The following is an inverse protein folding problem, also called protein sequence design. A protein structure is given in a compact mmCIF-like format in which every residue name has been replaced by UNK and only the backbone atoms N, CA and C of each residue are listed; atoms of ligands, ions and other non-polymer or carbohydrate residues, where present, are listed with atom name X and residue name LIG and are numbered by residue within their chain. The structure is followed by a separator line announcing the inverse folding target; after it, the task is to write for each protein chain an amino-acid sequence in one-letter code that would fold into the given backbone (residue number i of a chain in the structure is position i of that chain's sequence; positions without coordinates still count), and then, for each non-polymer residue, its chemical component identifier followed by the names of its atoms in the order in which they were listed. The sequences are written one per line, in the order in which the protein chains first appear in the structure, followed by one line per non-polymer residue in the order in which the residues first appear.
data_IF_408243901611
#
_entry.id   IF_408243901611
#
_cell.length_a   1.000
_cell.length_b   1.000
_cell.length_c   1.000
_cell.angle_alpha   90.00
_cell.angle_beta   90.00
_cell.angle_gamma   90.00
#
_symmetry.space_group_name_H-M   'P 1'
#
loop_
_entity.id
_entity.type
_entity.pdbx_description
1 polymer ?
#
# COMPACT_ATOMS: atom_id res chain seq x y z
N UNK A 1 16.51 7.18 5.25
CA UNK A 1 15.45 6.10 5.97
C UNK A 1 14.36 6.79 4.94
N UNK A 2 13.18 4.85 4.29
CA UNK A 2 12.74 5.25 3.52
C UNK A 2 11.23 5.42 4.16
N UNK A 3 10.39 6.22 3.82
CA UNK A 3 9.05 6.50 4.12
C UNK A 3 8.11 5.83 3.45
N UNK A 4 7.10 4.85 3.90
CA UNK A 4 6.23 4.27 4.09
C UNK A 4 4.34 4.74 4.37
N UNK A 5 3.69 4.74 3.50
CA UNK A 5 2.78 4.99 3.49
C UNK A 5 1.99 4.07 3.33
N UNK A 6 1.19 4.06 4.50
CA UNK A 6 0.17 2.47 4.93
C UNK A 6 -1.68 2.84 5.04
N UNK A 7 -2.18 2.13 4.49
CA UNK A 7 -3.71 2.91 3.97
C UNK A 7 -4.30 1.67 4.55
N UNK A 8 -5.41 2.09 4.99
CA UNK A 8 -6.39 0.92 5.86
C UNK A 8 -7.43 1.35 6.46
N UNK A 9 -8.60 1.48 6.18
CA UNK A 9 -10.11 1.68 6.43
C UNK A 9 -10.40 1.58 8.40
N UNK A 10 -9.27 0.16 8.77
CA UNK A 10 -9.73 -0.51 9.95
C UNK A 10 -8.16 -0.10 11.17
N UNK A 11 -8.55 0.58 11.89
CA UNK A 11 -6.93 1.12 12.83
C UNK A 11 -6.53 -0.11 13.19
N UNK A 12 -7.04 -1.49 13.66
CA UNK A 12 -6.23 -2.50 14.01
C UNK A 12 -5.26 -3.09 12.66
N UNK A 13 -5.69 -2.49 12.00
CA UNK A 13 -4.60 -3.55 10.75
C UNK A 13 -3.06 -1.98 10.20
N UNK A 14 -3.91 -0.84 10.56
CA UNK A 14 -2.58 0.20 10.34
C UNK A 14 -1.64 0.14 11.47
N UNK A 15 -2.31 0.27 12.67
CA UNK A 15 -1.23 -0.58 13.69
C UNK A 15 -0.64 -1.45 13.80
N UNK A 16 -1.20 -2.51 12.43
CA UNK A 16 -0.33 -4.01 12.90
C UNK A 16 1.18 -3.55 11.59
N UNK A 17 0.47 -3.32 10.52
CA UNK A 17 1.23 -2.69 9.60
C UNK A 17 2.40 -1.77 10.13
N UNK A 18 1.92 -0.31 10.53
CA UNK A 18 2.98 0.51 11.54
C UNK A 18 3.68 -0.64 12.32
N UNK A 19 3.65 -1.24 12.92
CA UNK A 19 4.56 -1.37 13.76
C UNK A 19 5.58 -2.67 12.87
N UNK A 20 5.04 -3.49 12.04
CA UNK A 20 5.98 -4.65 11.55
C UNK A 20 6.79 -3.56 10.52
N UNK A 21 6.22 -2.67 9.98
CA UNK A 21 7.48 -1.85 9.24
C UNK A 21 8.35 -1.15 9.46
N UNK A 22 7.89 -0.40 10.73
CA UNK A 22 9.38 0.39 11.72
C UNK A 22 9.66 -0.42 12.70
N UNK A 23 9.79 -1.92 13.01
CA UNK A 23 10.70 -2.65 13.52
C UNK A 23 11.55 -3.35 12.05
N UNK A 24 11.20 -2.92 10.94
CA UNK A 24 12.38 -3.29 10.06
C UNK A 24 13.00 -1.87 9.27
N UNK A 25 12.74 -0.44 10.29
CA UNK A 25 13.25 0.07 9.79
C UNK A 25 12.87 1.50 9.16
N UNK A 26 11.73 1.41 9.06
CA UNK A 26 10.79 2.51 7.72
C UNK A 26 10.17 3.53 8.34
N UNK A 27 10.89 4.56 8.13
CA UNK A 27 9.16 5.62 8.37
C UNK A 27 7.90 5.57 7.77
N UNK A 28 6.50 5.75 8.78
CA UNK A 28 5.34 5.11 8.56
C UNK A 28 5.12 6.48 8.88
N UNK A 29 3.71 6.79 7.35
CA UNK A 29 2.52 7.64 7.50
C UNK A 29 1.46 6.71 7.05
N UNK A 30 0.42 7.15 7.82
CA UNK A 30 -0.81 6.60 7.65
C UNK A 30 -1.99 7.10 7.17
N UNK A 31 -2.67 6.92 6.75
CA UNK A 31 -4.15 7.39 6.38
C UNK A 31 -5.33 6.13 6.40
N UNK A 32 -6.48 6.11 6.45
CA UNK A 32 -7.79 5.74 7.35
C UNK A 32 -8.55 5.87 5.89
N UNK A 33 -8.24 6.44 4.89
CA UNK A 33 -9.51 6.55 3.25
C UNK A 33 -8.37 7.15 2.48
N UNK A 34 -9.30 6.97 1.34
CA UNK A 34 -8.57 7.11 0.25
C UNK A 34 -7.87 8.27 -0.42
N UNK A 35 -8.87 9.13 -0.09
CA UNK A 35 -8.83 10.54 -0.07
C UNK A 35 -8.03 10.94 0.64
N UNK A 36 -7.70 10.49 1.94
CA UNK A 36 -6.45 11.03 2.46
C UNK A 36 -5.00 10.31 2.34
N UNK A 37 -4.92 9.21 1.91
CA UNK A 37 -3.94 9.03 0.80
C UNK A 37 -3.11 9.38 0.12
N UNK A 38 -4.13 9.85 -0.81
CA UNK A 38 -3.73 10.63 -2.55
C UNK A 38 -3.49 12.14 -1.15
N UNK A 39 -3.72 12.37 -0.80
CA UNK A 39 -3.59 13.75 -0.43
C UNK A 39 -2.04 13.87 0.21
N UNK A 40 -2.00 12.91 1.19
CA UNK A 40 -0.84 12.39 2.05
C UNK A 40 0.13 12.14 1.15
N UNK A 41 0.15 11.46 -0.09
CA UNK A 41 0.97 11.29 -1.24
C UNK A 41 1.30 12.27 -1.97
N UNK A 42 0.78 13.35 -2.51
CA UNK A 42 0.77 14.57 -2.92
C UNK A 42 1.74 15.39 -2.25
N UNK A 43 1.64 15.23 -0.96
CA UNK A 43 2.24 16.17 -0.02
C UNK A 43 3.56 15.51 0.73
N UNK A 44 3.94 14.51 0.67
CA UNK A 44 4.93 13.82 1.22
C UNK A 44 5.92 13.05 0.19
N UNK A 45 5.10 12.57 -0.85
CA UNK A 45 6.28 11.67 -1.79
C UNK A 45 6.31 10.51 -1.10
N UNK A 46 5.46 9.61 -0.57
CA UNK A 46 6.40 8.16 0.16
C UNK A 46 7.18 7.55 -1.01
N UNK A 47 7.77 6.72 -0.18
CA UNK A 47 9.00 5.62 -1.29
C UNK A 47 8.38 4.55 -2.16
N UNK A 48 6.85 3.99 -1.06
CA UNK A 48 6.24 3.15 -1.12
C UNK A 48 4.66 3.48 -0.73
N UNK A 49 3.71 2.97 -1.42
CA UNK A 49 2.79 2.74 -0.73
C UNK A 49 1.80 1.27 -0.57
N UNK A 50 1.63 1.15 1.10
CA UNK A 50 0.79 -0.55 0.99
C UNK A 50 -0.56 0.27 1.29
N UNK A 51 -1.64 -0.23 0.35
CA UNK A 51 -2.87 -0.15 0.66
C UNK A 51 -3.62 -1.35 0.96
N UNK A 52 -4.65 -1.00 1.63
CA UNK A 52 -5.93 -2.03 1.61
C UNK A 52 -6.71 -1.89 0.17
N UNK A 53 -6.60 -3.11 -0.54
CA UNK A 53 -6.97 -3.40 -1.89
C UNK A 53 -8.79 -3.25 -1.83
N UNK A 54 -9.71 -3.81 -0.76
CA UNK A 54 -10.37 -3.32 -0.58
C UNK A 54 -11.02 -2.09 0.73
N UNK A 55 -11.92 -1.28 0.32
CA UNK A 55 -12.04 -0.22 1.30
C UNK A 55 -13.33 0.77 1.01
N UNK A 56 -14.27 0.39 1.58
CA UNK A 56 -15.63 1.20 1.39
C UNK A 56 -15.15 2.56 0.77
N UNK A 57 -16.11 2.82 -0.34
CA UNK A 57 -15.82 4.07 -1.02
C UNK A 57 -14.68 4.08 -2.09
N UNK A 58 -13.58 4.92 -1.75
CA UNK A 58 -12.40 4.91 -2.69
C UNK A 58 -11.25 3.56 -2.09
N UNK A 59 -11.18 2.46 -2.79
CA UNK A 59 -10.31 1.61 -2.40
C UNK A 59 -8.88 1.73 -3.12
N UNK A 60 -8.20 0.55 -3.12
CA UNK A 60 -6.81 0.62 -3.35
C UNK A 60 -6.94 0.53 -4.77
N UNK A 61 -7.76 0.26 -5.76
CA UNK A 61 -8.03 0.33 -7.44
C UNK A 61 -8.02 2.18 -7.66
N UNK A 62 -8.97 2.68 -6.73
CA UNK A 62 -9.23 3.80 -7.10
C UNK A 62 -7.79 5.24 -6.89
N UNK A 63 -7.44 4.54 -5.94
CA UNK A 63 -5.89 5.00 -5.46
C UNK A 63 -5.21 4.76 -6.39
N UNK A 64 -4.39 3.31 -6.95
CA UNK A 64 -3.91 3.22 -8.07
C UNK A 64 -4.36 4.02 -9.07
N UNK A 65 -5.26 3.91 -9.48
CA UNK A 65 -5.38 4.99 -11.01
C UNK A 65 -5.31 6.24 -10.93
N UNK A 66 -5.81 6.47 -9.28
CA UNK A 66 -5.48 8.57 -9.43
C UNK A 66 -4.24 8.64 -9.18
N UNK A 67 -3.15 8.00 -8.76
CA UNK A 67 -1.54 8.40 -8.57
C UNK A 67 -1.17 7.62 -10.18
N UNK A 68 -1.48 6.85 -10.44
CA UNK A 68 -0.69 6.79 -12.16
C UNK A 68 -1.11 8.00 -13.22
N UNK A 69 -2.28 8.76 -12.95
CA UNK A 69 -2.63 9.71 -13.89
C UNK A 69 -1.55 10.84 -13.49
N UNK A 70 -0.98 11.22 -12.07
CA UNK A 70 -0.49 12.39 -11.96
C UNK A 70 1.43 12.02 -11.77
N UNK A 71 1.79 12.62 -13.02
CA UNK A 71 3.21 12.43 -13.43
C UNK A 71 4.37 12.50 -12.23
N UNK A 72 3.79 13.29 -10.73
CA UNK A 72 4.77 13.88 -9.65
C UNK A 72 4.66 12.18 -8.91
N UNK A 73 3.64 11.72 -9.39
CA UNK A 73 3.22 10.10 -8.02
C UNK A 73 3.39 8.99 -8.88
N UNK A 74 2.79 8.74 -9.95
CA UNK A 74 3.06 7.83 -11.34
C UNK A 74 4.20 6.82 -10.70
N UNK A 75 5.28 7.48 -10.67
CA UNK A 75 6.24 5.98 -10.29
C UNK A 75 6.31 4.97 -8.93
N UNK A 76 5.58 5.97 -7.55
CA UNK A 76 5.22 5.65 -6.60
C UNK A 76 4.91 3.87 -6.57
N UNK A 77 6.02 2.84 -6.05
CA UNK A 77 4.91 1.66 -6.41
C UNK A 77 4.04 1.25 -5.03
N UNK A 78 3.06 0.52 -5.59
CA UNK A 78 2.27 0.21 -4.75
C UNK A 78 1.93 -1.20 -4.60
N UNK A 79 1.91 -1.87 -2.86
CA UNK A 79 1.73 -3.09 -2.72
C UNK A 79 0.07 -3.31 -2.46
N UNK A 80 -0.63 -3.69 -3.06
CA UNK A 80 -2.03 -4.45 -2.74
C UNK A 80 -1.98 -5.08 -1.75
N UNK A 81 -2.94 -4.62 -0.58
CA UNK A 81 -2.69 -6.07 0.90
C UNK A 81 -4.56 -6.21 0.84
N UNK A 82 -4.63 -7.40 0.99
CA UNK A 82 -6.18 -7.68 0.92
C UNK A 82 -6.42 -9.22 1.22
N UNK A 83 -7.84 -9.90 2.11
CA UNK A 83 -8.09 -10.74 2.14
C UNK A 83 -8.47 -11.63 0.68
N UNK A 84 -8.42 -11.22 -0.36
CA UNK A 84 -8.96 -11.89 -1.31
C UNK A 84 -7.38 -12.45 -2.06
N UNK A 85 -7.23 -13.87 -2.07
CA UNK A 85 -6.41 -14.85 -2.33
C UNK A 85 -6.33 -15.66 -3.83
N UNK A 86 -7.22 -15.40 -4.67
CA UNK A 86 -6.92 -15.93 -5.69
C UNK A 86 -6.17 -15.39 -6.40
N UNK A 87 -5.68 -16.45 -7.54
CA UNK A 87 -4.81 -16.23 -8.58
C UNK A 87 -5.26 -15.30 -9.55
N UNK A 88 -6.31 -15.26 -10.26
CA UNK A 88 -6.97 -14.50 -10.94
C UNK A 88 -7.41 -12.73 -9.91
N UNK A 89 -7.34 -12.66 -8.72
CA UNK A 89 -7.26 -11.23 -7.92
C UNK A 89 -5.78 -10.51 -7.91
N UNK A 90 -4.95 -11.73 -7.78
CA UNK A 90 -3.88 -11.00 -7.98
C UNK A 90 -3.04 -10.54 -9.18
N UNK A 91 -3.53 -11.34 -10.24
CA UNK A 91 -2.95 -11.10 -11.76
C UNK A 91 -3.66 -9.80 -11.65
N UNK A 92 -5.18 -9.64 -11.67
CA UNK A 92 -5.90 -8.33 -11.87
C UNK A 92 -5.01 -7.12 -11.48
N UNK A 93 -4.96 -7.04 -10.19
CA UNK A 93 -4.44 -6.23 -9.14
C UNK A 93 -3.05 -5.40 -10.09
N UNK A 94 -2.07 -7.09 -10.25
CA UNK A 94 -0.56 -6.72 -11.24
C UNK A 94 -0.85 -5.93 -12.05
N UNK A 95 -1.65 -6.08 -13.02
CA UNK A 95 -2.21 -5.28 -14.47
C UNK A 95 -2.71 -3.92 -14.28
N UNK A 96 -3.38 -3.68 -12.89
CA UNK A 96 -3.30 -2.36 -12.67
C UNK A 96 -2.27 -1.40 -12.36
N UNK A 97 -1.25 -1.77 -12.09
CA UNK A 97 0.11 -1.40 -11.61
C UNK A 97 0.89 -1.41 -10.60
N UNK A 98 -0.05 -2.73 -9.99
CA UNK A 98 0.64 -2.50 -8.39
C UNK A 98 1.93 -3.80 -8.96
N UNK A 99 2.35 -3.33 -7.83
CA UNK A 99 4.21 -3.67 -7.52
C UNK A 99 4.65 -5.09 -7.24
N UNK A 100 3.37 -5.30 -5.78
CA UNK A 100 3.45 -6.64 -5.44
C UNK A 100 2.16 -6.85 -4.64
N UNK A 101 1.73 -7.90 -3.50
CA UNK A 101 0.44 -8.25 -3.39
C UNK A 101 0.20 -9.15 -2.26
N UNK A 102 0.33 -9.12 -1.62
CA UNK A 102 0.36 -9.62 -0.14
C UNK A 102 -1.11 -9.71 0.18
N UNK A 103 -1.39 -10.97 0.94
CA UNK A 103 -2.53 -11.69 1.36
C UNK A 103 -2.89 -11.62 2.90
N UNK A 104 -4.03 -11.28 2.79
CA UNK A 104 -4.18 -11.43 4.30
C UNK A 104 -4.79 -12.37 4.97
N UNK A 105 -4.40 -12.85 6.32
CA UNK A 105 -3.91 -12.25 7.40
C UNK A 105 -2.03 -12.84 6.68
N UNK A 106 -0.80 -11.54 6.76
CA UNK A 106 0.08 -12.19 6.96
C UNK A 106 0.92 -11.87 7.83
N UNK A 107 2.08 -12.14 7.54
CA UNK A 107 3.30 -12.12 8.30
C UNK A 107 4.04 -11.11 8.32
N UNK A 108 4.99 -10.64 9.55
CA UNK A 108 5.81 -9.52 9.54
C UNK A 108 6.79 -9.88 8.53
N UNK A 109 7.65 -10.70 8.11
CA UNK A 109 8.38 -11.41 6.93
C UNK A 109 7.76 -11.05 6.15
N UNK A 110 6.22 -11.60 5.39
CA UNK A 110 5.84 -11.16 3.77
C UNK A 110 5.55 -10.56 3.67
N UNK A 111 5.39 -9.30 4.54
CA UNK A 111 4.40 -7.80 4.13
C UNK A 111 6.32 -6.95 4.24
N UNK A 112 6.99 -6.93 5.03
CA UNK A 112 8.25 -6.67 5.00
C UNK A 112 9.09 -7.00 4.00
N UNK A 113 9.49 -8.50 3.39
CA UNK A 113 9.70 -8.50 2.09
C UNK A 113 9.04 -8.07 0.81
N UNK A 114 7.58 -8.28 0.75
CA UNK A 114 7.23 -6.94 -0.33
C UNK A 114 7.82 -5.86 -0.37
N UNK A 115 7.53 -5.15 0.80
CA UNK A 115 8.06 -3.70 0.33
C UNK A 115 9.62 -3.71 0.05
N UNK A 116 10.54 -4.14 0.69
CA UNK A 116 11.61 -4.22 0.14
C UNK A 116 11.89 -5.14 -1.23
N UNK A 117 11.11 -5.74 -1.45
CA UNK A 117 11.19 -6.26 -3.48
C UNK A 117 11.36 -4.79 -4.29
N UNK A 118 9.95 -3.87 -3.53
CA UNK A 118 9.79 -2.78 -4.65
C UNK A 118 10.45 -1.29 -4.67
N UNK A 119 11.34 -1.10 -2.89
CA UNK A 119 12.06 -0.38 -3.21
C UNK A 119 13.72 -0.35 -2.96
N UNK A 120 13.78 -1.81 -2.91
CA UNK A 120 15.29 -2.34 -3.06
C UNK A 120 15.93 -1.99 -2.01
#
# INVERSE_FOLDING_TARGET
MKTILIVDDLQAQLDLMAKYLSEAGYNIISANSGQEAIALTEANKPDAIVTDWMMPGMGGLDICRKLKRNSETENIPIVACTAKDRDVDRMWALKQGVKAYVTKPFTQKELVSAVKGIIG
#
